data_IF_527763813011
#
_entry.id   IF_527763813011
#
_cell.length_a   1.000
_cell.length_b   1.000
_cell.length_c   1.000
_cell.angle_alpha   90.00
_cell.angle_beta   90.00
_cell.angle_gamma   90.00
#
_symmetry.space_group_name_H-M   'P 1'
#
loop_
_entity.id
_entity.type
_entity.pdbx_description
1 polymer ?
#
# COMPACT_ATOMS: atom_id res chain seq x y z
N UNK A 1 6.79 12.88 8.66
CA UNK A 1 6.97 11.63 8.60
C UNK A 1 6.80 10.59 7.48
N UNK A 2 7.70 9.87 7.43
CA UNK A 2 7.73 8.67 6.39
C UNK A 2 6.23 7.78 5.94
N UNK A 3 5.24 7.99 5.87
CA UNK A 3 4.69 7.27 5.97
C UNK A 3 4.38 5.68 5.17
N UNK A 4 4.77 5.95 4.01
CA UNK A 4 5.27 4.25 2.95
C UNK A 4 6.09 3.54 3.50
N UNK A 5 6.84 3.73 4.23
CA UNK A 5 7.92 2.89 4.87
C UNK A 5 7.61 2.76 6.58
N UNK A 6 6.47 3.27 7.07
CA UNK A 6 6.42 3.06 8.41
C UNK A 6 5.47 2.07 8.85
N UNK A 7 6.34 0.76 9.36
CA UNK A 7 5.65 -0.72 10.31
C UNK A 7 4.35 0.58 11.16
N UNK A 8 4.29 1.49 11.71
CA UNK A 8 3.62 1.79 12.59
C UNK A 8 2.46 2.78 12.10
N UNK A 9 3.00 3.34 10.88
CA UNK A 9 1.51 3.85 9.71
C UNK A 9 0.53 2.70 9.57
N UNK A 10 1.46 2.00 8.82
CA UNK A 10 0.53 0.38 8.49
C UNK A 10 -0.22 0.17 9.30
N UNK A 11 0.06 -0.23 10.33
CA UNK A 11 -0.62 -0.81 11.94
C UNK A 11 -1.69 0.09 12.40
N UNK A 12 -1.47 1.75 12.18
CA UNK A 12 -2.32 2.32 12.36
C UNK A 12 -3.91 2.38 11.57
N UNK A 13 -3.58 1.90 10.07
CA UNK A 13 -4.53 1.72 9.39
C UNK A 13 -5.20 0.77 9.16
N UNK A 14 -4.21 -0.43 9.51
CA UNK A 14 -5.00 -2.01 9.64
C UNK A 14 -5.98 -1.40 10.78
N UNK A 15 -5.46 -1.46 11.64
CA UNK A 15 -6.12 -1.54 13.26
C UNK A 15 -7.47 -0.21 12.87
N UNK A 16 -7.32 0.95 12.08
CA UNK A 16 -8.81 1.41 11.98
C UNK A 16 -9.69 0.78 10.87
N UNK A 17 -9.26 0.11 9.80
CA UNK A 17 -10.02 -1.11 9.12
C UNK A 17 -10.44 -2.62 9.71
N UNK A 18 -9.82 -2.85 10.98
CA UNK A 18 -10.62 -3.98 11.37
C UNK A 18 -11.77 -3.67 12.73
N UNK A 19 -11.66 -2.41 13.46
CA UNK A 19 -12.30 -2.06 14.13
C UNK A 19 -13.67 -2.12 13.42
N UNK A 20 -14.63 -3.46 13.79
CA UNK A 20 -15.86 -3.73 13.40
C UNK A 20 -17.14 -3.29 14.15
N UNK A 21 -17.77 -2.21 14.51
CA UNK A 21 -18.76 -1.63 14.42
C UNK A 21 -19.09 -0.52 13.78
N UNK A 22 -18.02 0.08 13.35
CA UNK A 22 -18.29 1.54 12.66
C UNK A 22 -17.29 1.99 11.66
N UNK A 23 -16.24 1.35 11.41
CA UNK A 23 -15.19 1.33 10.28
C UNK A 23 -14.47 2.31 11.19
N UNK A 24 -14.15 2.53 12.20
CA UNK A 24 -13.46 3.72 13.39
C UNK A 24 -13.14 3.06 14.60
N UNK A 25 -11.76 3.68 14.78
CA UNK A 25 -11.22 3.81 15.93
C UNK A 25 -11.14 4.87 17.14
N UNK A 26 -11.70 4.50 18.21
CA UNK A 26 -11.25 4.57 19.47
C UNK A 26 -9.93 4.39 19.82
N UNK A 27 -8.94 5.25 19.65
CA UNK A 27 -7.47 5.07 20.29
C UNK A 27 -7.45 4.94 21.55
N UNK A 28 -6.24 4.18 21.86
CA UNK A 28 -6.13 4.15 23.30
C UNK A 28 -6.42 3.01 24.22
N UNK A 29 -7.12 2.27 24.00
CA UNK A 29 -7.42 1.08 24.81
C UNK A 29 -7.35 -0.66 24.15
N UNK A 30 -7.53 -0.90 22.95
CA UNK A 30 -8.27 -1.70 22.29
C UNK A 30 -6.66 -2.73 21.59
N UNK A 31 -6.24 -1.99 21.32
CA UNK A 31 -4.87 -2.12 20.07
C UNK A 31 -3.07 -2.12 20.57
N UNK A 32 -3.51 -1.37 21.77
CA UNK A 32 -1.90 -1.24 22.48
C UNK A 32 -0.92 -0.09 21.47
N UNK A 33 -2.09 1.05 21.40
CA UNK A 33 -1.62 2.37 21.15
C UNK A 33 -2.03 3.52 22.24
N UNK A 34 -1.29 3.07 23.49
CA UNK A 34 -1.46 3.94 24.45
C UNK A 34 -0.20 4.70 24.04
N UNK A 35 -0.61 5.82 23.48
CA UNK A 35 0.69 6.94 23.44
C UNK A 35 0.51 8.09 22.08
N UNK A 36 1.23 9.21 22.53
CA UNK A 36 1.38 9.96 21.51
C UNK A 36 1.69 9.88 20.16
N UNK A 37 2.39 9.38 19.99
CA UNK A 37 2.78 8.87 18.22
C UNK A 37 1.68 8.27 17.16
N UNK A 38 0.64 7.91 18.12
CA UNK A 38 -0.50 6.92 17.77
C UNK A 38 -1.29 8.17 17.13
N UNK A 39 -1.39 9.46 17.61
CA UNK A 39 -2.67 10.62 17.76
C UNK A 39 -1.77 11.37 16.94
N UNK A 40 -0.55 11.58 16.60
CA UNK A 40 0.62 12.31 15.67
C UNK A 40 0.17 11.43 14.17
N UNK A 41 -0.14 10.25 13.81
CA UNK A 41 -0.06 9.24 12.68
C UNK A 41 -1.41 9.76 12.42
N UNK A 42 -2.58 9.78 13.58
CA UNK A 42 -3.70 9.80 12.52
C UNK A 42 -3.53 11.39 11.94
N UNK A 43 -3.44 12.10 13.29
CA UNK A 43 -3.35 14.11 12.65
C UNK A 43 -2.88 13.60 10.64
N UNK A 44 -1.55 13.33 10.90
CA UNK A 44 -1.11 13.08 9.49
C UNK A 44 -1.64 13.15 8.31
N UNK A 45 -2.33 11.45 8.96
CA UNK A 45 -2.43 10.92 7.87
C UNK A 45 -4.48 11.72 7.34
N UNK A 46 -4.99 12.15 8.37
CA UNK A 46 -6.05 13.26 8.00
C UNK A 46 -5.66 14.11 7.24
N UNK A 47 -4.43 14.83 7.37
CA UNK A 47 -3.87 15.80 6.92
C UNK A 47 -3.23 15.57 5.15
N UNK A 48 -2.88 14.08 5.21
CA UNK A 48 -2.50 13.61 3.89
C UNK A 48 -3.85 12.80 3.33
N UNK A 49 -4.91 13.00 3.91
CA UNK A 49 -5.73 12.61 3.00
C UNK A 49 -6.20 10.65 3.21
N UNK A 50 -5.37 10.49 4.10
CA UNK A 50 -5.09 8.66 4.41
C UNK A 50 -6.47 8.43 4.78
N UNK A 51 -7.14 9.46 5.95
CA UNK A 51 -8.26 9.43 6.78
C UNK A 51 -9.25 10.22 6.37
N UNK A 52 -10.50 9.50 6.30
CA UNK A 52 -11.41 10.56 7.13
C UNK A 52 -12.40 10.67 7.72
N UNK A 53 -12.69 11.83 8.69
CA UNK A 53 -13.18 11.67 9.85
C UNK A 53 -14.38 11.79 9.60
N UNK A 54 -15.31 10.79 10.57
CA UNK A 54 -16.90 10.74 10.81
C UNK A 54 -16.89 11.69 11.35
N UNK A 55 -18.09 12.63 10.75
CA UNK A 55 -18.83 13.63 11.28
C UNK A 55 -20.06 13.19 12.29
N UNK A 56 -19.69 14.35 13.12
CA UNK A 56 -20.66 14.20 14.71
C UNK A 56 -20.15 12.75 15.54
N UNK A 57 -18.84 12.18 15.22
CA UNK A 57 -18.95 11.08 16.71
C UNK A 57 -18.40 11.31 17.70
N UNK A 58 -18.37 11.23 19.08
CA UNK A 58 -18.19 11.50 19.70
C UNK A 58 -17.63 10.08 20.83
N UNK A 59 -16.36 9.95 20.96
CA UNK A 59 -15.00 10.41 20.88
C UNK A 59 -15.21 10.39 18.86
N UNK A 60 -14.33 11.18 18.45
CA UNK A 60 -14.03 11.04 17.38
C UNK A 60 -13.70 9.56 16.35
N UNK A 61 -13.83 9.25 15.36
CA UNK A 61 -14.12 8.28 14.43
C UNK A 61 -13.42 8.70 13.45
N UNK A 62 -12.32 7.82 12.65
CA UNK A 62 -11.82 8.12 11.55
C UNK A 62 -11.87 6.27 10.60
N UNK A 63 -11.76 6.69 9.51
CA UNK A 63 -12.20 5.72 8.22
C UNK A 63 -11.31 6.10 7.07
N UNK A 64 -10.47 4.69 7.01
CA UNK A 64 -9.49 4.62 5.75
C UNK A 64 -10.23 5.04 4.84
N UNK A 65 -9.47 5.97 4.03
CA UNK A 65 -9.77 6.14 2.40
C UNK A 65 -8.73 5.32 1.68
N UNK A 66 -9.38 4.57 0.87
CA UNK A 66 -9.10 3.65 0.17
C UNK A 66 -8.60 4.15 -1.27
N UNK A 67 -9.61 4.64 -1.74
CA UNK A 67 -9.23 5.51 -3.42
C UNK A 67 -8.00 6.34 -3.03
N UNK A 68 -7.73 6.96 -1.93
CA UNK A 68 -6.47 7.63 -1.84
C UNK A 68 -5.38 6.70 -1.47
N UNK A 69 -5.52 5.27 -0.93
CA UNK A 69 -4.46 4.76 -0.99
C UNK A 69 -4.25 3.68 -2.82
N UNK A 70 -5.54 3.43 -3.14
CA UNK A 70 -5.32 3.29 -4.48
C UNK A 70 -4.27 4.33 -5.34
N UNK A 71 -4.70 5.21 -5.14
CA UNK A 71 -3.67 7.04 -5.74
C UNK A 71 -2.22 6.31 -5.65
N UNK A 72 -1.85 6.18 -4.04
CA UNK A 72 -0.84 6.08 -4.26
C UNK A 72 0.29 4.81 -4.52
N UNK A 73 -0.52 3.90 -5.26
CA UNK A 73 0.11 3.22 -5.50
C UNK A 73 0.82 3.54 -7.02
N UNK A 74 0.10 4.23 -7.64
CA UNK A 74 0.86 4.68 -8.91
C UNK A 74 1.86 5.59 -8.59
N UNK A 75 2.03 6.66 -7.62
CA UNK A 75 2.85 7.61 -6.75
C UNK A 75 4.21 7.16 -6.90
N UNK A 76 3.97 5.81 -6.08
CA UNK A 76 4.81 4.75 -5.29
C UNK A 76 6.02 3.89 -6.17
N UNK A 77 4.97 3.52 -7.68
CA UNK A 77 5.73 3.00 -9.26
C UNK A 77 6.69 3.83 -9.32
N UNK A 78 5.90 5.29 -9.67
CA UNK A 78 6.52 6.43 -10.33
C UNK A 78 8.19 6.78 -9.82
N UNK A 79 7.78 6.48 -8.14
CA UNK A 79 9.12 7.04 -7.36
C UNK A 79 10.35 5.45 -7.62
N UNK A 80 9.78 4.42 -7.86
CA UNK A 80 10.40 3.27 -8.25
C UNK A 80 10.90 2.77 -9.33
N UNK A 81 10.38 3.49 -10.43
CA UNK A 81 10.66 3.17 -11.82
C UNK A 81 10.43 4.12 -13.21
N UNK A 82 10.63 5.69 -12.47
CA UNK A 82 10.09 6.81 -13.06
C UNK A 82 9.08 7.32 -13.99
N UNK A 83 8.46 6.28 -14.21
CA UNK A 83 7.16 6.07 -14.77
C UNK A 83 6.47 4.82 -14.20
N UNK A 84 5.08 4.99 -13.60
CA UNK A 84 3.74 3.88 -13.31
C UNK A 84 3.84 3.41 -14.77
N UNK A 85 3.49 1.76 -14.49
CA UNK A 85 2.98 0.63 -15.68
C UNK A 85 1.44 1.46 -16.05
N UNK A 86 0.87 1.07 -17.27
CA UNK A 86 -0.79 1.10 -17.98
C UNK A 86 -1.38 -0.07 -16.98
N UNK A 87 -2.09 0.44 -16.76
CA UNK A 87 -3.42 -0.33 -15.79
C UNK A 87 -4.73 -0.66 -16.45
N UNK A 88 -4.94 -2.10 -15.95
CA UNK A 88 -6.03 -2.63 -17.16
C UNK A 88 -7.35 -2.02 -16.07
N UNK A 89 -8.78 -2.29 -17.75
CA UNK A 89 -9.73 -1.73 -17.46
C UNK A 89 -10.68 -2.21 -15.99
N UNK A 90 -10.21 -2.03 -14.26
CA UNK A 90 -10.79 -2.58 -13.49
C UNK A 90 -9.58 -2.60 -12.54
N UNK A 91 -8.25 -2.15 -12.59
CA UNK A 91 -7.33 -2.21 -11.86
C UNK A 91 -8.05 -1.35 -10.04
N UNK A 92 -8.14 -0.06 -10.17
CA UNK A 92 -8.51 0.19 -8.76
C UNK A 92 -9.65 -0.58 -8.14
N UNK A 93 -10.69 -0.91 -8.52
CA UNK A 93 -11.32 -2.02 -8.02
C UNK A 93 -10.62 -3.05 -7.37
N UNK A 94 -9.45 -3.64 -8.52
CA UNK A 94 -8.78 -5.14 -7.86
C UNK A 94 -8.26 -4.74 -6.92
N UNK A 95 -7.30 -3.60 -7.03
CA UNK A 95 -6.31 -2.58 -5.87
C UNK A 95 -6.97 -2.61 -4.39
N UNK A 96 -8.20 -1.76 -4.34
CA UNK A 96 -8.79 -1.54 -3.06
C UNK A 96 -9.06 -2.89 -2.22
N UNK A 97 -9.36 -4.12 -3.47
CA UNK A 97 -9.87 -5.59 -2.69
C UNK A 97 -8.54 -6.13 -2.33
N UNK A 98 -7.72 -6.16 -2.92
CA UNK A 98 -6.25 -6.34 -2.68
C UNK A 98 -6.23 -5.44 -0.99
N UNK A 99 -5.76 -4.28 -0.89
CA UNK A 99 -5.71 -3.72 0.04
C UNK A 99 -6.36 -4.14 1.59
N UNK A 100 -7.51 -4.22 1.43
CA UNK A 100 -8.71 -4.66 2.28
C UNK A 100 -7.94 -6.15 2.77
N UNK A 101 -7.51 -6.91 1.76
CA UNK A 101 -7.27 -8.36 1.63
C UNK A 101 -6.29 -7.97 2.58
N UNK A 102 -5.34 -7.43 2.64
CA UNK A 102 -3.70 -7.22 2.36
C UNK A 102 -3.90 -6.62 4.14
N UNK A 103 -5.28 -5.93 4.83
CA UNK A 103 -5.04 -5.48 6.23
C UNK A 103 -5.32 -6.73 6.53
N UNK A 104 -6.40 -7.44 6.52
CA UNK A 104 -6.94 -8.21 7.42
C UNK A 104 -5.79 -9.53 7.45
N UNK A 105 -4.75 -9.54 6.53
CA UNK A 105 -4.27 -10.87 7.11
C UNK A 105 -2.43 -10.48 7.08
N UNK A 106 -2.05 -9.01 6.66
CA UNK A 106 -0.27 -9.20 7.19
C UNK A 106 -0.61 -7.79 8.20
N UNK A 107 -0.03 -8.05 9.77
CA UNK A 107 0.27 -8.06 10.48
C UNK A 107 1.56 -6.85 10.81
N UNK A 108 2.65 -7.14 10.13
CA UNK A 108 4.14 -6.61 10.23
C UNK A 108 4.70 -6.07 8.33
N UNK A 109 4.18 -4.88 7.77
CA UNK A 109 4.85 -4.54 7.07
C UNK A 109 4.82 -2.82 6.78
N UNK A 110 5.02 -2.17 5.52
CA UNK A 110 4.98 -1.57 5.36
C UNK A 110 3.18 -0.79 4.34
N UNK A 111 3.45 0.60 4.12
CA UNK A 111 2.44 0.62 2.55
C UNK A 111 3.10 0.75 1.60
N UNK A 112 4.88 0.88 0.78
CA UNK A 112 5.33 0.61 0.17
C UNK A 112 5.76 -0.89 -0.08
N UNK A 113 5.95 -1.68 1.01
CA UNK A 113 6.08 -2.99 0.78
C UNK A 113 4.45 -3.69 0.14
N UNK A 114 3.54 -3.46 0.48
CA UNK A 114 2.40 -3.75 0.45
C UNK A 114 2.10 -3.80 -0.95
N UNK A 115 2.14 -2.30 -1.60
CA UNK A 115 1.66 -1.79 -3.02
C UNK A 115 2.48 -1.71 -3.87
N UNK A 116 4.06 -2.42 -3.66
CA UNK A 116 4.87 -2.24 -4.47
C UNK A 116 5.69 -3.69 -4.58
N UNK A 117 6.49 -3.91 -3.24
CA UNK A 117 7.05 -5.28 -3.55
C UNK A 117 6.58 -6.28 -3.61
N UNK A 118 5.45 -6.51 -2.75
CA UNK A 118 4.55 -7.68 -2.49
C UNK A 118 3.72 -7.68 -3.80
N UNK A 119 2.89 -6.11 -4.04
CA UNK A 119 2.11 -6.77 -5.08
C UNK A 119 2.77 -7.52 -6.72
N UNK A 120 3.72 -7.01 -6.45
CA UNK A 120 4.39 -7.69 -8.07
C UNK A 120 5.21 -8.87 -7.98
N UNK A 121 5.14 -9.43 -6.16
CA UNK A 121 5.71 -10.79 -6.19
C UNK A 121 4.08 -11.21 -6.12
N UNK A 122 3.22 -11.26 -5.77
CA UNK A 122 1.88 -11.75 -5.79
C UNK A 122 1.49 -12.05 -7.44
N UNK A 123 1.72 -10.73 -8.25
CA UNK A 123 1.19 -10.88 -9.97
C UNK A 123 2.32 -11.96 -10.53
N UNK A 124 3.39 -11.90 -10.13
CA UNK A 124 4.72 -12.84 -10.47
C UNK A 124 4.07 -14.21 -10.62
N UNK A 125 3.67 -14.53 -9.20
CA UNK A 125 3.25 -16.21 -8.84
C UNK A 125 2.00 -16.58 -9.60
N UNK A 126 1.11 -15.83 -9.14
CA UNK A 126 -0.05 -15.64 -10.16
C UNK A 126 -0.24 -15.96 -11.41
N UNK A 127 1.18 -15.76 -12.27
CA UNK A 127 0.70 -16.06 -13.18
C UNK A 127 1.81 -17.29 -13.73
N UNK A 128 2.73 -17.93 -12.50
CA UNK A 128 3.79 -19.06 -12.77
C UNK A 128 2.57 -20.27 -12.25
N UNK A 129 1.56 -19.96 -11.58
CA UNK A 129 0.21 -20.78 -11.42
C UNK A 129 -0.90 -20.78 -12.53
N UNK A 130 -0.56 -19.87 -13.46
CA UNK A 130 -1.65 -20.15 -14.51
C UNK A 130 -2.65 -19.38 -14.44
N UNK A 131 -3.15 -18.61 -13.07
CA UNK A 131 -4.17 -17.82 -12.65
C UNK A 131 -4.29 -16.71 -12.39
N UNK A 132 -3.32 -15.92 -13.21
CA UNK A 132 -3.14 -14.60 -13.98
C UNK A 132 -4.13 -13.90 -14.98
N UNK A 133 -5.17 -13.34 -14.83
CA UNK A 133 -6.09 -12.79 -16.14
C UNK A 133 -4.77 -12.17 -17.33
N UNK A 134 -5.80 -12.47 -18.42
CA UNK A 134 -4.53 -11.75 -19.31
C UNK A 134 -4.67 -10.13 -19.19
N UNK A 135 -5.98 -9.54 -18.89
CA UNK A 135 -4.78 -8.09 -18.66
C UNK A 135 -4.32 -7.78 -17.51
N UNK A 136 -4.43 -8.11 -16.49
CA UNK A 136 -3.07 -8.45 -15.94
C UNK A 136 -1.69 -9.07 -15.93
N UNK A 137 -1.41 -9.66 -16.99
CA UNK A 137 -0.43 -10.41 -17.74
C UNK A 137 0.16 -9.38 -18.45
N UNK A 138 -0.45 -8.09 -18.99
CA UNK A 138 0.03 -7.09 -19.61
C UNK A 138 1.08 -6.36 -18.60
N UNK A 139 0.07 -6.18 -17.44
CA UNK A 139 0.42 -5.42 -16.41
C UNK A 139 2.08 -5.88 -15.61
N UNK A 140 1.94 -7.68 -15.73
CA UNK A 140 3.39 -7.87 -15.50
C UNK A 140 4.54 -8.30 -16.09
N UNK A 141 4.25 -8.13 -17.46
CA UNK A 141 4.95 -7.78 -18.50
C UNK A 141 5.74 -6.79 -18.93
N UNK A 142 4.89 -5.16 -18.59
CA UNK A 142 5.52 -4.06 -18.18
C UNK A 142 6.46 -3.88 -17.12
N UNK A 143 5.74 -4.74 -16.04
CA UNK A 143 6.60 -4.48 -15.04
C UNK A 143 7.99 -5.11 -15.24
N UNK A 144 8.67 -6.22 -15.60
CA UNK A 144 9.49 -6.91 -16.30
C UNK A 144 10.20 -7.24 -15.01
N UNK A 145 11.60 -7.49 -15.36
CA UNK A 145 12.26 -8.04 -14.01
C UNK A 145 12.55 -7.37 -12.73
N UNK A 146 11.18 -7.19 -12.14
CA UNK A 146 11.17 -6.19 -11.13
C UNK A 146 11.82 -6.59 -9.93
N UNK A 147 13.20 -6.61 -9.96
CA UNK A 147 14.01 -7.11 -8.44
C UNK A 147 14.03 -5.53 -7.53
N UNK A 148 13.32 -5.88 -6.62
CA UNK A 148 12.61 -5.10 -5.93
C UNK A 148 13.82 -4.55 -4.73
N UNK A 149 14.98 -4.64 -4.74
CA UNK A 149 15.85 -4.36 -4.71
C UNK A 149 17.26 -4.36 -5.81
N UNK A 150 17.25 -3.48 -6.73
CA UNK A 150 18.40 -3.60 -7.99
C UNK A 150 19.55 -4.07 -7.79
N UNK A 151 19.77 -5.41 -8.46
CA UNK A 151 20.65 -6.14 -8.63
C UNK A 151 21.91 -5.14 -8.81
N UNK A 152 22.81 -5.24 -7.85
CA UNK A 152 24.33 -4.87 -8.17
C UNK A 152 24.30 -4.95 -10.10
N UNK A 153 24.47 -6.14 -10.14
CA UNK A 153 24.84 -6.00 -12.01
C UNK A 153 23.76 -5.34 -12.87
N UNK A 154 22.92 -5.07 -12.72
CA UNK A 154 22.52 -3.53 -13.62
C UNK A 154 23.06 -2.62 -13.72
N UNK A 155 23.27 -1.97 -12.55
CA UNK A 155 24.43 -0.54 -12.13
C UNK A 155 25.47 -0.87 -13.21
N UNK A 156 25.83 -2.44 -13.25
CA UNK A 156 27.78 -2.52 -13.44
C UNK A 156 27.45 -2.75 -15.20
N UNK A 157 26.03 -3.88 -15.37
CA UNK A 157 26.04 -3.83 -17.01
C UNK A 157 25.49 -2.03 -17.70
N UNK A 158 24.57 -1.61 -16.82
CA UNK A 158 24.09 -0.29 -17.81
C UNK A 158 25.57 0.89 -17.84
N UNK A 159 26.73 0.80 -16.85
CA UNK A 159 27.77 1.69 -17.03
C UNK A 159 28.94 0.63 -17.89
N UNK A 160 29.04 -0.05 -18.00
CA UNK A 160 29.51 -1.01 -19.20
C UNK A 160 29.25 -1.11 -20.59
N UNK A 161 27.97 -0.64 -20.46
CA UNK A 161 27.35 0.05 -22.30
C UNK A 161 27.54 1.06 -23.34
N UNK A 162 27.97 2.25 -22.02
CA UNK A 162 27.98 3.43 -22.26
C UNK A 162 28.87 3.95 -22.28
N UNK A 163 30.68 3.24 -22.60
CA UNK A 163 31.22 3.26 -23.24
C UNK A 163 31.88 2.97 -24.54
#
# INVERSE_FOLDING_TARGET
>A
MDFHNSVAVYKVFRNIFLDDESNSVRLGVEHGFDDEQAEQIILGAVDEGYLDVVKDSDPREYTVDFDKLAEQWSVLWDEELDEAPVTPQNFESFLKSYIKSYFRHEKHTSLREMLVEEFYLGLTRSENHGKLSKDFRELEEELGDFDGKRSPSEHVEHGLRHR
#
